data_IF_589239565788
#
_entry.id   IF_589239565788
#
_cell.length_a   1.000
_cell.length_b   1.000
_cell.length_c   1.000
_cell.angle_alpha   90.00
_cell.angle_beta   90.00
_cell.angle_gamma   90.00
#
_symmetry.space_group_name_H-M   'P 1'
#
loop_
_entity.id
_entity.type
_entity.pdbx_description
1 polymer ?
#
# COMPACT_ATOMS: atom_id res chain seq x y z
N UNK A 1 15.72 5.31 3.97
CA UNK A 1 14.09 5.44 4.75
C UNK A 1 13.54 4.68 4.18
N UNK A 2 12.79 3.67 4.08
CA UNK A 2 11.83 2.93 3.08
C UNK A 2 9.80 4.06 3.40
N UNK A 3 10.07 4.41 2.31
CA UNK A 3 8.78 5.71 2.27
C UNK A 3 7.32 5.35 1.98
N UNK A 4 6.41 5.48 2.36
CA UNK A 4 4.98 4.57 2.34
C UNK A 4 3.98 5.37 1.72
N UNK A 5 3.40 5.60 0.67
CA UNK A 5 1.70 6.27 0.89
C UNK A 5 0.72 5.08 1.08
N UNK A 6 -0.33 6.13 2.31
CA UNK A 6 -1.40 5.13 2.59
C UNK A 6 -2.62 5.30 2.02
N UNK A 7 -2.81 5.29 1.51
CA UNK A 7 -4.51 5.14 1.18
C UNK A 7 -5.87 4.54 1.93
N UNK A 8 -6.30 5.26 3.24
CA UNK A 8 -7.44 4.49 3.57
C UNK A 8 -8.80 5.53 4.35
N UNK A 9 -9.65 5.60 3.46
CA UNK A 9 -10.89 6.02 4.40
C UNK A 9 -11.50 6.35 5.44
N UNK A 10 -11.39 5.47 6.52
CA UNK A 10 -11.57 5.17 7.47
C UNK A 10 -10.46 5.98 8.89
N UNK A 11 -10.52 7.26 9.36
CA UNK A 11 -9.95 7.78 9.89
C UNK A 11 -9.14 6.79 11.14
N UNK A 12 -9.78 6.08 11.87
CA UNK A 12 -9.42 5.57 12.91
C UNK A 12 -8.00 4.07 12.57
N UNK A 13 -8.44 3.66 11.55
CA UNK A 13 -7.74 2.53 10.47
C UNK A 13 -6.32 2.99 10.72
N UNK A 14 -6.47 4.26 9.33
CA UNK A 14 -5.84 4.99 9.15
C UNK A 14 -4.57 5.61 9.99
N UNK A 15 -4.99 5.78 10.98
CA UNK A 15 -4.18 6.53 12.47
C UNK A 15 -3.44 5.24 13.10
N UNK A 16 -4.19 3.90 13.35
CA UNK A 16 -3.46 2.92 13.68
C UNK A 16 -2.31 2.50 12.93
N UNK A 17 -2.62 2.10 11.29
CA UNK A 17 -1.57 2.00 10.49
C UNK A 17 -0.36 2.51 10.66
N UNK A 18 -0.63 3.84 10.43
CA UNK A 18 -0.01 4.68 10.09
C UNK A 18 1.26 5.01 11.18
N UNK A 19 0.78 4.59 12.74
CA UNK A 19 1.63 4.80 14.25
C UNK A 19 2.29 3.28 13.94
N UNK A 20 1.87 2.36 13.64
CA UNK A 20 2.39 0.71 13.56
C UNK A 20 3.37 0.57 12.57
N UNK A 21 3.64 1.13 11.58
CA UNK A 21 4.17 1.16 10.10
C UNK A 21 5.61 2.28 10.69
N UNK A 22 5.01 3.74 11.46
CA UNK A 22 6.13 4.38 11.74
C UNK A 22 7.17 3.70 12.48
N UNK A 23 6.28 3.25 14.08
CA UNK A 23 7.20 2.17 14.85
C UNK A 23 7.86 1.48 14.39
N UNK A 24 7.79 1.01 13.41
CA UNK A 24 8.66 -0.07 12.68
C UNK A 24 10.02 0.94 11.67
N UNK A 25 10.05 2.03 11.72
CA UNK A 25 11.31 2.48 11.09
C UNK A 25 10.48 3.46 9.48
N UNK A 26 9.35 2.67 9.15
CA UNK A 26 8.86 3.48 7.88
C UNK A 26 8.79 5.08 7.96
N UNK A 27 9.11 5.78 6.77
CA UNK A 27 8.39 7.18 6.97
C UNK A 27 6.85 6.67 6.22
N UNK A 28 5.60 7.63 6.75
CA UNK A 28 4.38 7.08 5.94
C UNK A 28 3.92 8.45 6.06
N UNK A 29 3.54 8.72 4.36
CA UNK A 29 2.81 9.60 4.17
C UNK A 29 0.54 9.40 4.05
N UNK A 30 0.33 10.06 4.62
CA UNK A 30 -1.42 9.28 4.74
C UNK A 30 -2.21 10.01 4.20
N UNK A 31 -3.20 9.53 3.44
CA UNK A 31 -4.12 10.54 2.65
C UNK A 31 -5.82 9.25 3.01
N UNK A 32 -6.59 10.47 2.71
CA UNK A 32 -8.21 9.12 2.96
C UNK A 32 -8.97 9.47 1.93
N UNK A 33 -8.60 9.21 0.76
CA UNK A 33 -9.17 8.73 -0.74
C UNK A 33 -8.00 8.54 -1.62
N UNK A 34 -8.06 7.67 -2.72
CA UNK A 34 -7.01 7.74 -3.74
C UNK A 34 -7.22 8.66 -4.39
N UNK A 35 -7.61 9.94 -4.68
CA UNK A 35 -7.84 11.31 -5.80
C UNK A 35 -6.99 12.18 -4.63
N UNK A 36 -6.55 11.73 -3.34
CA UNK A 36 -5.64 12.69 -2.45
C UNK A 36 -4.63 11.56 -2.94
N UNK A 37 -3.94 10.70 -3.29
CA UNK A 37 -2.65 10.12 -3.30
C UNK A 37 -2.34 10.69 -4.93
N UNK A 38 -3.08 10.68 -5.50
CA UNK A 38 -2.29 11.08 -7.28
C UNK A 38 -2.18 12.17 -7.38
N UNK A 39 -1.86 13.52 -6.55
CA UNK A 39 -1.30 14.41 -6.55
C UNK A 39 0.49 14.20 -6.40
N UNK A 40 0.65 13.42 -5.25
CA UNK A 40 1.62 13.05 -4.22
C UNK A 40 2.37 12.11 -4.91
N UNK A 41 1.81 11.66 -5.42
CA UNK A 41 2.72 10.29 -6.22
C UNK A 41 3.06 10.86 -7.81
N UNK A 42 3.10 11.87 -8.09
CA UNK A 42 3.47 12.92 -9.49
C UNK A 42 4.65 13.90 -8.73
N UNK A 43 4.49 14.26 -7.41
CA UNK A 43 5.53 15.44 -6.66
C UNK A 43 6.63 14.95 -5.87
N UNK A 44 6.43 13.85 -5.68
CA UNK A 44 6.69 12.57 -4.57
C UNK A 44 7.57 11.43 -5.13
N UNK A 45 8.78 11.05 -4.43
CA UNK A 45 8.66 9.64 -4.55
C UNK A 45 8.27 8.43 -3.26
N UNK A 46 7.84 7.50 -4.09
CA UNK A 46 7.41 6.65 -2.72
C UNK A 46 7.93 5.16 -2.88
N UNK A 47 7.65 4.53 -2.14
CA UNK A 47 8.35 2.80 -2.52
C UNK A 47 7.45 1.79 -2.38
N UNK A 48 6.65 2.30 -1.43
CA UNK A 48 5.25 1.01 -1.53
C UNK A 48 3.90 2.18 -1.16
N UNK A 49 3.10 1.58 -1.87
CA UNK A 49 1.64 2.02 -1.94
C UNK A 49 0.86 1.40 -1.71
N UNK A 50 0.48 1.63 0.19
CA UNK A 50 -0.41 0.49 0.52
C UNK A 50 -1.86 1.25 0.66
N UNK A 51 -2.79 0.59 -0.27
CA UNK A 51 -4.18 0.91 0.09
C UNK A 51 -4.90 0.24 0.43
N UNK A 52 -6.29 0.68 0.73
CA UNK A 52 -7.77 -0.01 1.00
C UNK A 52 -8.27 0.31 -0.74
N UNK A 53 -9.20 -0.96 -0.85
CA UNK A 53 -9.53 -1.67 -2.20
C UNK A 53 -10.55 -0.83 -1.93
N UNK A 54 -11.35 -0.64 -0.99
CA UNK A 54 -12.61 0.16 -1.05
C UNK A 54 -13.00 1.37 -0.06
N UNK A 55 -13.11 2.07 -1.23
CA UNK A 55 -12.39 3.77 -1.33
C UNK A 55 -13.59 3.99 -1.94
N UNK A 56 -13.84 5.46 -1.50
CA UNK A 56 -14.82 6.47 -2.31
C UNK A 56 -13.60 7.35 -3.70
N UNK A 57 -14.69 8.01 -4.37
CA UNK A 57 -14.16 8.48 -5.67
C UNK A 57 -13.28 7.71 -6.78
N UNK A 58 -12.25 7.00 -6.00
CA UNK A 58 -11.40 6.28 -6.88
C UNK A 58 -10.85 5.15 -5.77
N UNK A 59 -11.36 3.91 -6.20
CA UNK A 59 -10.79 2.42 -5.47
C UNK A 59 -9.75 2.42 -5.43
N UNK A 60 -8.85 1.37 -4.45
CA UNK A 60 -7.74 1.32 -4.47
C UNK A 60 -6.88 0.44 -6.26
N UNK A 61 -8.03 -0.03 -6.63
CA UNK A 61 -7.25 -1.12 -8.04
C UNK A 61 -6.97 0.20 -8.90
N UNK A 62 -8.06 0.99 -9.22
CA UNK A 62 -7.63 2.18 -9.79
C UNK A 62 -6.59 2.96 -9.52
N UNK A 63 -6.16 3.30 -8.31
CA UNK A 63 -4.99 4.13 -7.58
C UNK A 63 -4.41 3.26 -8.00
N UNK A 64 -3.99 2.20 -7.97
CA UNK A 64 -2.65 0.94 -8.20
C UNK A 64 -2.54 1.20 -9.80
N UNK A 65 -3.42 1.20 -10.47
CA UNK A 65 -3.77 1.33 -11.86
C UNK A 65 -2.70 2.32 -12.78
N UNK A 66 -3.07 3.58 -11.79
CA UNK A 66 -2.74 4.65 -12.54
C UNK A 66 -0.99 4.87 -11.68
N UNK A 67 -1.12 4.34 -10.53
CA UNK A 67 0.32 4.43 -9.96
C UNK A 67 1.51 3.69 -10.37
N UNK A 68 0.86 2.78 -10.90
CA UNK A 68 1.92 1.85 -12.05
C UNK A 68 2.44 2.27 -13.06
N UNK A 69 1.38 3.28 -13.87
CA UNK A 69 2.20 3.42 -15.10
C UNK A 69 3.00 4.79 -14.53
N UNK A 70 2.28 5.55 -13.47
CA UNK A 70 3.61 6.66 -13.29
C UNK A 70 4.62 6.50 -12.64
N UNK A 71 4.78 5.71 -11.98
CA UNK A 71 5.64 5.04 -10.93
C UNK A 71 6.11 3.31 -11.43
N UNK A 72 6.38 3.06 -12.40
CA UNK A 72 6.76 1.43 -12.85
C UNK A 72 7.70 0.62 -11.27
N UNK A 73 8.82 1.52 -10.40
CA UNK A 73 8.85 0.74 -9.53
C UNK A 73 8.50 0.57 -8.20
N UNK A 74 7.30 1.66 -8.01
CA UNK A 74 6.38 1.23 -6.60
C UNK A 74 5.78 0.03 -6.38
N UNK A 75 5.83 -0.55 -5.32
CA UNK A 75 5.41 -1.93 -4.86
C UNK A 75 4.06 -1.29 -4.48
N UNK A 76 2.99 -2.43 -5.00
CA UNK A 76 1.76 -2.34 -4.54
C UNK A 76 1.21 -3.29 -3.58
N UNK A 77 1.00 -2.71 -2.10
CA UNK A 77 -0.35 -3.98 -1.38
C UNK A 77 -1.70 -3.12 -1.12
N UNK A 78 -2.49 -4.33 -1.17
CA UNK A 78 -4.00 -3.91 -0.80
C UNK A 78 -3.52 -4.31 0.52
N UNK A 79 -5.10 -3.78 1.06
CA UNK A 79 -5.30 -3.94 2.17
C UNK A 79 -7.42 -3.88 2.40
N UNK A 80 -7.97 -5.06 2.44
CA UNK A 80 -9.20 -5.04 2.26
C UNK A 80 -10.24 -5.94 2.64
N UNK A 81 -11.19 -6.10 3.57
CA UNK A 81 -12.37 -6.50 4.10
C UNK A 81 -13.35 -7.50 3.18
N UNK A 82 -13.10 -7.09 1.91
CA UNK A 82 -14.28 -7.92 0.96
C UNK A 82 -13.20 -8.86 0.29
N UNK A 83 -13.83 -10.04 0.55
CA UNK A 83 -13.02 -11.16 -0.24
C UNK A 83 -13.26 -11.13 -1.57
N UNK A 84 -14.17 -10.26 -2.08
CA UNK A 84 -15.08 -10.96 -3.76
C UNK A 84 -14.13 -9.64 -4.14
N UNK A 85 -13.47 -8.42 -3.67
CA UNK A 85 -12.53 -7.97 -4.42
C UNK A 85 -11.01 -8.52 -5.06
N UNK A 86 -10.66 -9.27 -3.90
CA UNK A 86 -9.22 -9.43 -4.13
C UNK A 86 -8.83 -10.32 -5.56
N UNK A 87 -9.69 -11.20 -5.77
CA UNK A 87 -9.85 -11.25 -7.44
C UNK A 87 -9.32 -10.64 -8.26
N UNK A 88 -10.38 -9.42 -8.05
CA UNK A 88 -10.45 -8.40 -9.40
C UNK A 88 -8.96 -7.82 -8.92
N UNK A 89 -8.36 -7.57 -7.76
CA UNK A 89 -7.07 -7.09 -7.79
C UNK A 89 -5.68 -7.65 -8.11
N UNK A 90 -6.23 -8.85 -7.46
CA UNK A 90 -5.49 -10.18 -8.59
C UNK A 90 -4.56 -9.63 -9.83
N UNK A 91 -5.90 -9.86 -10.53
CA UNK A 91 -6.06 -9.85 -11.91
C UNK A 91 -5.61 -8.07 -12.61
N UNK A 92 -5.76 -7.45 -12.18
CA UNK A 92 -5.42 -5.73 -12.27
C UNK A 92 -3.80 -5.49 -12.20
N UNK A 93 -3.25 -6.21 -10.49
CA UNK A 93 -2.11 -6.29 -9.99
C UNK A 93 -1.43 -7.35 -9.77
N UNK A 94 -1.08 -8.08 -10.57
CA UNK A 94 -0.20 -9.69 -10.41
C UNK A 94 0.39 -9.37 -9.65
N UNK A 95 1.66 -8.34 -9.19
CA UNK A 95 2.23 -8.71 -8.55
C UNK A 95 2.24 -8.24 -6.96
N UNK A 96 0.94 -7.44 -6.88
CA UNK A 96 0.61 -6.82 -5.64
C UNK A 96 0.44 -7.62 -4.64
N UNK A 97 0.64 -7.66 -3.29
CA UNK A 97 0.60 -8.59 -2.53
C UNK A 97 -1.30 -8.13 -1.52
N UNK A 98 -1.88 -8.97 -1.08
CA UNK A 98 -2.75 -8.41 -0.82
C UNK A 98 -3.33 -9.26 0.68
N UNK A 99 -3.62 -8.03 1.53
CA UNK A 99 -3.71 -8.56 3.13
C UNK A 99 -5.43 -8.20 3.31
N UNK A 100 -5.83 -9.08 3.96
CA UNK A 100 -6.90 -9.51 4.25
C UNK A 100 -7.56 -8.82 5.37
N UNK A 101 -8.66 -7.91 5.52
CA UNK A 101 -9.13 -7.61 7.66
C UNK A 101 -10.23 -8.82 7.42
N UNK A 102 -10.08 -9.12 9.09
CA UNK A 102 -9.51 -8.74 10.14
C UNK A 102 -7.76 -9.20 10.06
N UNK A 103 -7.00 -8.79 10.66
CA UNK A 103 -5.69 -8.57 10.55
C UNK A 103 -5.19 -7.88 12.17
N UNK A 104 -4.28 -8.73 12.07
CA UNK A 104 -3.17 -8.29 13.19
C UNK A 104 -2.05 -6.93 12.73
N UNK A 105 -1.78 -6.15 13.50
CA UNK A 105 -0.81 -4.55 12.80
C UNK A 105 0.61 -5.42 13.03
N UNK A 106 0.75 -6.41 13.54
CA UNK A 106 2.49 -6.99 13.33
C UNK A 106 2.06 -7.88 11.99
N UNK A 107 0.87 -8.59 11.60
CA UNK A 107 0.75 -8.65 10.45
C UNK A 107 1.22 -8.16 9.15
N UNK A 108 0.65 -6.87 9.46
CA UNK A 108 1.32 -5.83 8.38
C UNK A 108 2.45 -5.39 8.27
N UNK A 109 2.94 -5.21 9.75
CA UNK A 109 4.43 -4.91 9.48
C UNK A 109 5.43 -5.46 8.87
N UNK A 110 5.36 -7.49 8.99
CA UNK A 110 5.86 -8.55 8.57
C UNK A 110 5.43 -8.59 7.21
N UNK A 111 4.52 -8.18 7.15
CA UNK A 111 4.37 -8.50 5.08
C UNK A 111 5.26 -7.27 4.28
N UNK A 112 5.08 -6.32 5.33
CA UNK A 112 5.99 -4.71 4.46
C UNK A 112 7.03 -5.18 4.82
N UNK A 113 7.78 -5.99 6.08
CA UNK A 113 9.21 -6.01 5.70
C UNK A 113 9.31 -7.40 4.56
N UNK A 114 9.26 -8.10 4.83
CA UNK A 114 9.17 -9.27 3.61
C UNK A 114 8.68 -8.37 2.13
N UNK A 115 8.67 -7.47 1.70
CA UNK A 115 8.14 -6.95 0.29
C UNK A 115 9.68 -5.90 0.23
N UNK A 116 10.60 -5.90 1.17
CA UNK A 116 11.69 -4.78 1.01
C UNK A 116 12.71 -6.07 1.74
N UNK A 117 12.86 -7.07 2.30
CA UNK A 117 13.43 -7.98 2.24
C UNK A 117 13.86 -8.56 1.32
N UNK A 118 13.31 -9.18 0.08
CA UNK A 118 13.39 -9.43 -1.09
C UNK A 118 14.41 -9.24 -1.66
N UNK A 119 15.34 -7.61 -1.66
CA UNK A 119 16.33 -7.27 -2.32
C UNK A 119 17.50 -7.09 -1.54
N UNK A 120 17.66 -7.99 -0.68
CA UNK A 120 18.96 -8.10 0.25
C UNK A 120 19.60 -9.35 -0.44
N UNK A 121 18.91 -10.30 -0.76
CA UNK A 121 19.64 -11.68 -1.29
C UNK A 121 20.35 -11.49 -2.53
N UNK A 122 19.94 -10.49 -3.81
CA UNK A 122 20.64 -10.39 -4.81
C UNK A 122 21.32 -9.18 -5.29
N UNK A 123 21.82 -8.69 -4.09
CA UNK A 123 22.98 -7.43 -4.05
C UNK A 123 24.38 -8.09 -3.55
N UNK A 124 24.30 -9.88 -2.77
CA UNK A 124 25.46 -10.18 -2.40
C UNK A 124 26.18 -11.11 -3.12
N UNK A 125 25.98 -11.31 -4.57
CA UNK A 125 26.76 -12.40 -5.66
C UNK A 125 27.19 -11.35 -6.67
#
# INVERSE_FOLDING_TARGET
>A
MIRILLAEDDRVMREYLTRALERSGYAVTAVDRGTAAMPLLKTESFDLLLTDIVMPEMDGIELAQKAGELCPDLRVMFITGFAAVTLKAGKAMPQARVLSKPFHLRDLVLEVDRLFETENVTRGL
#
